data_IF_537817655867
#
_entry.id   IF_537817655867
#
_cell.length_a   1.000
_cell.length_b   1.000
_cell.length_c   1.000
_cell.angle_alpha   90.00
_cell.angle_beta   90.00
_cell.angle_gamma   90.00
#
_symmetry.space_group_name_H-M   'P 1'
#
loop_
_entity.id
_entity.type
_entity.pdbx_description
1 polymer ?
#
# COMPACT_ATOMS: atom_id res chain seq x y z
N UNK A 1 5.63 3.88 -25.77
CA UNK A 1 4.96 3.84 -24.45
C UNK A 1 5.90 2.97 -23.55
N UNK A 2 6.12 2.04 -23.27
CA UNK A 2 7.12 1.49 -22.21
C UNK A 2 8.50 2.08 -22.08
N UNK A 3 8.64 2.97 -23.20
CA UNK A 3 9.71 4.04 -22.79
C UNK A 3 9.74 4.87 -22.92
N UNK A 4 8.29 5.52 -22.54
CA UNK A 4 8.10 6.93 -21.81
C UNK A 4 7.44 6.57 -19.97
N UNK A 5 6.81 5.52 -20.06
CA UNK A 5 6.88 5.15 -18.60
C UNK A 5 7.82 4.65 -17.70
N UNK A 6 8.77 4.19 -18.28
CA UNK A 6 10.08 4.24 -18.07
C UNK A 6 11.23 5.20 -17.90
N UNK A 7 10.54 5.97 -18.21
CA UNK A 7 11.65 7.49 -18.61
C UNK A 7 11.13 8.91 -17.46
N UNK A 8 9.36 8.14 -16.81
CA UNK A 8 9.00 9.09 -15.62
C UNK A 8 9.59 8.10 -14.52
N UNK A 9 9.58 6.82 -15.07
CA UNK A 9 10.06 5.90 -13.36
C UNK A 9 11.18 6.39 -13.33
N UNK A 10 12.41 6.37 -14.47
CA UNK A 10 13.51 6.71 -14.08
C UNK A 10 13.40 8.27 -13.75
N UNK A 11 13.09 9.42 -13.77
CA UNK A 11 12.82 10.74 -13.66
C UNK A 11 12.44 10.74 -11.86
N UNK A 12 11.52 9.69 -11.60
CA UNK A 12 11.12 9.80 -10.48
C UNK A 12 11.77 9.47 -9.23
N UNK A 13 12.66 7.99 -9.61
CA UNK A 13 14.07 7.34 -9.25
C UNK A 13 14.86 8.01 -9.32
N UNK A 14 15.22 8.90 -10.29
CA UNK A 14 16.61 9.72 -10.28
C UNK A 14 16.27 11.06 -9.20
N UNK A 15 15.10 11.95 -9.28
CA UNK A 15 14.59 12.94 -8.16
C UNK A 15 14.72 12.23 -6.75
N UNK A 16 14.61 11.07 -6.42
CA UNK A 16 13.84 10.67 -5.45
C UNK A 16 15.81 10.23 -4.86
N UNK A 17 16.66 9.71 -5.69
CA UNK A 17 17.87 9.17 -5.50
C UNK A 17 18.43 10.67 -5.54
N UNK A 18 18.28 11.80 -6.14
CA UNK A 18 19.46 13.42 -6.59
C UNK A 18 20.03 13.07 -7.51
N UNK A 19 20.43 11.68 -8.28
CA UNK A 19 20.96 11.87 -9.09
C UNK A 19 20.89 12.52 -10.81
N UNK A 20 20.14 13.81 -10.52
CA UNK A 20 20.10 14.62 -11.71
C UNK A 20 20.79 15.47 -11.89
N UNK A 21 21.65 15.36 -12.29
CA UNK A 21 22.61 16.14 -13.24
C UNK A 21 21.45 16.99 -14.21
N UNK A 22 21.94 18.30 -14.00
CA UNK A 22 21.06 19.30 -15.06
C UNK A 22 19.19 19.44 -14.80
N UNK A 23 18.75 19.21 -13.97
CA UNK A 23 17.27 19.35 -13.51
C UNK A 23 18.37 20.69 -12.12
N UNK A 24 17.87 22.02 -12.45
CA UNK A 24 17.92 22.61 -10.95
C UNK A 24 17.80 22.53 -10.35
N UNK A 25 18.38 22.05 -8.92
CA UNK A 25 18.21 21.50 -7.62
C UNK A 25 16.81 22.03 -7.13
N UNK A 26 15.75 21.12 -7.53
CA UNK A 26 14.50 20.45 -6.62
C UNK A 26 14.73 20.72 -5.75
N UNK A 27 15.24 21.14 -4.44
CA UNK A 27 15.29 20.87 -3.06
C UNK A 27 13.99 19.83 -2.81
N UNK A 28 14.02 18.39 -2.73
CA UNK A 28 12.91 17.57 -2.02
C UNK A 28 13.22 17.46 -0.36
N UNK A 29 13.99 18.55 -0.20
CA UNK A 29 13.81 18.82 1.03
C UNK A 29 12.98 20.09 1.07
N UNK A 30 11.89 19.51 1.39
CA UNK A 30 10.29 20.19 1.93
C UNK A 30 11.23 21.51 2.25
N UNK A 31 11.72 22.69 1.47
CA UNK A 31 11.73 24.13 1.86
C UNK A 31 10.73 24.60 2.69
N UNK A 32 10.65 24.87 4.22
CA UNK A 32 9.38 25.51 5.00
C UNK A 32 8.60 26.08 4.27
N UNK A 33 8.82 26.82 2.97
CA UNK A 33 8.18 27.64 2.49
C UNK A 33 7.43 27.69 0.94
N UNK A 34 6.49 26.36 0.67
CA UNK A 34 6.09 26.67 -0.71
C UNK A 34 4.92 25.93 -0.56
N UNK A 35 4.62 25.30 0.23
CA UNK A 35 2.85 25.42 0.31
C UNK A 35 2.64 26.40 0.79
N UNK A 36 1.27 27.02 0.22
CA UNK A 36 0.52 28.26 0.57
C UNK A 36 0.20 27.78 2.14
N UNK A 37 0.52 28.45 3.13
CA UNK A 37 -0.75 27.60 4.25
C UNK A 37 -2.26 27.93 4.06
N UNK A 38 -2.60 26.98 4.55
CA UNK A 38 -4.39 26.85 4.38
C UNK A 38 -4.79 28.52 5.15
N UNK A 39 -5.31 29.09 4.47
CA UNK A 39 -5.65 30.28 5.27
C UNK A 39 -6.18 30.32 5.86
N UNK A 40 -6.22 29.66 7.16
CA UNK A 40 -7.25 28.72 8.26
C UNK A 40 -6.19 28.61 9.32
N UNK A 41 -4.72 28.57 9.22
CA UNK A 41 -3.91 28.43 10.19
C UNK A 41 -3.79 26.53 11.15
N UNK A 42 -4.49 25.67 10.19
CA UNK A 42 -4.23 24.28 10.58
C UNK A 42 -3.41 23.85 9.95
N UNK A 43 -1.97 23.94 10.43
CA UNK A 43 -0.93 23.03 9.87
C UNK A 43 -1.21 21.42 10.04
N UNK A 44 -1.08 21.08 9.10
CA UNK A 44 -0.93 19.73 9.40
C UNK A 44 -0.16 18.98 9.88
N UNK A 45 0.50 19.73 10.86
CA UNK A 45 1.39 19.19 11.33
C UNK A 45 0.81 18.98 13.26
N UNK A 46 -0.10 19.49 12.80
CA UNK A 46 -1.27 19.60 14.51
C UNK A 46 -2.24 18.71 14.37
N UNK A 47 -2.28 17.91 13.42
CA UNK A 47 -3.23 16.43 13.13
C UNK A 47 -2.29 14.92 13.81
N UNK A 48 -1.27 15.24 13.53
CA UNK A 48 -0.29 14.22 13.91
C UNK A 48 -0.28 14.06 15.14
N UNK A 49 -1.18 13.37 15.65
CA UNK A 49 -1.48 12.60 17.32
C UNK A 49 0.68 12.64 17.49
N UNK A 50 1.24 13.32 18.64
CA UNK A 50 2.16 13.05 19.43
C UNK A 50 1.72 12.02 19.55
N UNK A 51 2.25 10.70 19.69
CA UNK A 51 2.11 8.93 19.99
C UNK A 51 3.09 9.33 21.49
N UNK A 52 2.24 8.94 22.51
CA UNK A 52 2.89 9.35 24.00
C UNK A 52 3.50 7.83 23.86
N UNK A 53 4.56 7.31 24.56
CA UNK A 53 4.95 6.32 25.26
C UNK A 53 3.62 5.33 25.68
N UNK A 54 2.49 5.88 26.37
CA UNK A 54 1.40 5.00 26.94
C UNK A 54 0.76 4.65 25.68
N UNK A 55 0.65 5.15 24.66
CA UNK A 55 0.00 4.66 23.26
C UNK A 55 0.57 3.70 22.71
N UNK A 56 2.03 3.32 23.02
CA UNK A 56 2.93 2.20 22.60
C UNK A 56 2.64 0.69 23.51
N UNK A 57 2.34 1.53 24.83
CA UNK A 57 2.03 0.51 25.70
C UNK A 57 0.51 -0.07 25.75
N UNK A 58 -0.47 0.80 25.34
CA UNK A 58 -1.61 0.61 24.81
C UNK A 58 -1.73 -0.58 23.64
N UNK A 59 -1.05 -0.33 22.86
CA UNK A 59 -0.50 -1.02 21.18
C UNK A 59 -0.20 -2.30 22.02
N UNK A 60 0.57 -2.58 23.21
CA UNK A 60 1.29 -4.29 23.20
C UNK A 60 -0.40 -4.72 24.15
N UNK A 61 -1.07 -3.80 24.53
CA UNK A 61 -2.20 -4.59 25.44
C UNK A 61 -3.24 -4.77 24.55
N UNK A 62 -3.14 -4.34 22.64
CA UNK A 62 -4.37 -4.50 22.23
C UNK A 62 -4.40 -5.76 21.48
N UNK A 63 -5.12 -6.40 22.11
CA UNK A 63 -5.59 -8.09 22.14
C UNK A 63 -5.13 -8.35 20.51
N UNK A 64 -4.38 -9.44 20.23
CA UNK A 64 -3.82 -9.90 19.51
C UNK A 64 -5.19 -10.67 18.56
N UNK A 65 -5.67 -10.00 17.54
CA UNK A 65 -6.81 -10.45 16.70
C UNK A 65 -6.71 -11.78 16.15
N UNK A 66 -5.61 -11.89 15.42
CA UNK A 66 -4.92 -13.32 14.90
C UNK A 66 -4.48 -14.30 16.40
N UNK A 67 -4.47 -15.25 16.15
CA UNK A 67 -3.88 -16.39 17.38
C UNK A 67 -2.95 -16.60 16.63
N UNK A 68 -2.02 -16.57 17.46
CA UNK A 68 -0.29 -17.32 16.75
C UNK A 68 -0.80 -18.83 17.05
N UNK A 69 -0.08 -19.93 15.94
CA UNK A 69 0.24 -21.16 16.01
C UNK A 69 1.40 -21.60 15.10
N UNK A 70 1.59 -22.80 15.09
CA UNK A 70 2.82 -23.62 15.02
C UNK A 70 2.52 -23.39 12.96
N UNK A 71 3.73 -23.40 12.27
CA UNK A 71 3.53 -23.51 11.09
C UNK A 71 2.97 -24.89 10.71
N UNK A 72 3.20 -25.92 11.21
CA UNK A 72 3.13 -27.65 11.50
C UNK A 72 1.50 -27.50 11.39
N UNK A 73 1.27 -27.09 12.80
CA UNK A 73 -0.33 -26.77 13.20
C UNK A 73 -1.34 -26.38 11.85
N UNK A 74 -0.87 -25.54 10.95
CA UNK A 74 -1.30 -24.82 9.86
C UNK A 74 -1.13 -25.83 8.75
N UNK A 75 -0.02 -26.46 8.33
CA UNK A 75 0.07 -27.57 7.38
C UNK A 75 1.33 -26.71 6.51
N UNK A 76 2.19 -26.11 7.24
CA UNK A 76 3.29 -25.52 6.62
C UNK A 76 4.40 -26.13 7.54
N UNK A 77 5.37 -26.20 7.31
CA UNK A 77 6.96 -26.53 7.40
C UNK A 77 7.42 -25.42 8.05
N UNK A 78 7.86 -25.34 9.28
CA UNK A 78 8.90 -24.30 10.18
C UNK A 78 10.36 -24.27 9.22
N UNK A 79 10.64 -24.86 8.75
CA UNK A 79 12.19 -25.27 7.60
C UNK A 79 11.52 -24.06 6.94
N UNK A 80 10.54 -24.35 5.92
CA UNK A 80 10.19 -23.60 4.30
C UNK A 80 9.85 -22.09 4.79
N UNK A 81 9.17 -21.96 5.84
CA UNK A 81 9.14 -19.98 6.28
C UNK A 81 10.42 -20.11 6.64
N UNK A 82 11.36 -20.35 6.97
CA UNK A 82 12.43 -20.24 7.79
C UNK A 82 13.46 -20.28 6.74
N UNK A 83 13.58 -20.75 5.61
CA UNK A 83 14.62 -20.56 4.45
C UNK A 83 14.06 -19.05 3.44
N UNK A 84 12.63 -19.00 3.72
CA UNK A 84 12.18 -17.84 3.27
C UNK A 84 12.23 -16.73 4.10
N UNK A 85 12.16 -16.73 5.06
CA UNK A 85 12.87 -15.58 6.01
C UNK A 85 14.62 -15.23 5.78
N UNK A 86 15.32 -16.33 5.70
CA UNK A 86 17.21 -16.15 5.63
C UNK A 86 17.12 -15.88 4.31
N UNK A 87 16.46 -16.22 3.12
CA UNK A 87 16.56 -15.36 1.77
C UNK A 87 16.16 -14.04 1.59
N UNK A 88 15.34 -13.92 2.26
CA UNK A 88 15.12 -12.54 2.69
C UNK A 88 15.58 -11.38 3.59
N UNK A 89 16.26 -12.08 4.25
CA UNK A 89 17.30 -11.45 5.59
C UNK A 89 18.40 -11.19 4.68
N UNK A 90 18.92 -12.70 3.82
CA UNK A 90 20.59 -12.13 3.15
C UNK A 90 20.58 -11.85 1.43
N UNK A 91 19.08 -11.65 1.24
CA UNK A 91 19.00 -10.88 0.59
C UNK A 91 19.69 -9.29 0.19
N UNK A 92 21.02 -8.77 -0.64
CA UNK A 92 21.15 -7.48 -0.65
C UNK A 92 20.41 -6.56 -1.33
N UNK A 93 18.99 -7.25 -1.54
CA UNK A 93 18.16 -6.14 -2.80
C UNK A 93 17.16 -5.99 -1.97
N UNK A 94 16.54 -6.31 -1.05
CA UNK A 94 15.82 -6.31 0.68
C UNK A 94 16.26 -5.41 1.37
N UNK A 95 15.22 -4.63 2.03
CA UNK A 95 15.62 -3.89 3.18
C UNK A 95 14.33 -4.34 4.21
N UNK A 96 14.09 -5.33 4.73
CA UNK A 96 13.24 -5.79 5.23
C UNK A 96 12.74 -4.72 6.54
N UNK A 97 11.45 -4.70 6.90
CA UNK A 97 10.94 -3.92 8.15
C UNK A 97 9.97 -5.07 9.12
N UNK A 98 9.14 -5.53 8.21
CA UNK A 98 8.13 -6.71 8.78
C UNK A 98 7.96 -7.41 7.74
N UNK A 99 7.49 -8.78 8.59
CA UNK A 99 7.36 -9.81 7.31
C UNK A 99 6.33 -10.80 8.36
N UNK A 100 4.96 -10.59 7.75
CA UNK A 100 3.94 -11.91 8.35
C UNK A 100 3.13 -12.79 7.72
N UNK A 101 3.17 -13.74 8.09
CA UNK A 101 2.02 -14.76 7.06
C UNK A 101 1.20 -15.34 7.96
N UNK A 102 -0.30 -15.32 7.79
CA UNK A 102 -1.43 -16.05 8.27
C UNK A 102 -1.73 -17.04 7.24
N UNK A 103 -2.35 -17.89 7.68
CA UNK A 103 -3.12 -19.35 7.33
C UNK A 103 -4.22 -20.16 8.07
N UNK A 104 -5.17 -20.14 7.98
CA UNK A 104 -6.67 -19.69 8.48
C UNK A 104 -6.74 -19.47 9.63
N UNK A 105 -7.09 -18.21 9.13
CA UNK A 105 -6.80 -16.95 10.28
C UNK A 105 -5.62 -16.98 11.30
N UNK A 106 -4.55 -17.68 11.05
CA UNK A 106 -3.92 -17.89 12.59
C UNK A 106 -2.54 -17.17 11.58
N UNK A 107 -1.89 -16.08 12.62
CA UNK A 107 -0.48 -15.82 12.54
C UNK A 107 0.85 -16.90 12.76
N UNK A 108 1.52 -17.68 11.40
CA UNK A 108 1.95 -18.96 11.65
C UNK A 108 3.67 -18.31 11.35
N UNK A 109 4.10 -17.55 11.17
CA UNK A 109 4.83 -16.48 10.97
C UNK A 109 4.97 -15.29 10.98
N UNK A 110 5.99 -14.36 11.99
CA UNK A 110 5.96 -13.06 12.31
C UNK A 110 7.18 -12.57 12.33
N UNK A 111 7.75 -11.61 11.67
CA UNK A 111 8.97 -12.11 11.72
C UNK A 111 9.36 -9.85 12.09
N UNK A 112 9.71 -9.46 12.69
CA UNK A 112 10.50 -7.72 12.71
C UNK A 112 12.01 -7.64 12.12
N UNK A 113 12.39 -7.20 11.61
CA UNK A 113 13.76 -6.53 11.27
C UNK A 113 14.60 -5.31 12.10
N UNK A 114 15.57 -5.70 13.19
CA UNK A 114 15.86 -4.43 13.63
C UNK A 114 16.32 -3.63 12.50
N UNK A 115 15.74 -2.18 12.78
CA UNK A 115 15.37 -1.19 13.98
C UNK A 115 14.21 -1.32 14.03
N UNK A 116 13.05 -1.51 13.20
CA UNK A 116 11.94 -2.16 13.38
C UNK A 116 11.68 -3.13 13.82
N UNK A 117 9.82 -3.05 14.60
CA UNK A 117 9.44 -3.59 15.82
C UNK A 117 8.04 -3.55 15.60
N UNK A 118 6.73 -4.67 16.29
CA UNK A 118 5.88 -4.43 16.41
C UNK A 118 5.04 -3.27 16.58
N UNK A 119 4.29 -2.75 16.43
CA UNK A 119 3.51 -1.91 16.30
C UNK A 119 4.16 -0.30 15.86
N UNK A 120 5.02 -0.39 14.73
CA UNK A 120 5.75 0.85 13.74
C UNK A 120 4.73 0.71 13.19
N UNK A 121 3.90 2.57 13.00
CA UNK A 121 3.32 2.49 11.97
C UNK A 121 3.92 2.42 10.30
N UNK A 122 3.61 1.99 9.29
CA UNK A 122 4.33 2.18 8.04
C UNK A 122 3.54 2.70 6.90
N UNK A 123 4.00 3.85 6.19
CA UNK A 123 3.92 4.29 4.98
C UNK A 123 3.20 2.67 3.94
N UNK A 124 2.23 3.01 3.52
CA UNK A 124 1.31 2.08 2.34
C UNK A 124 1.87 2.35 1.14
N UNK A 125 2.62 3.82 0.79
CA UNK A 125 2.45 4.03 -0.39
C UNK A 125 1.02 3.42 -1.38
N UNK A 126 1.05 3.07 -2.13
CA UNK A 126 0.16 2.62 -3.29
C UNK A 126 -0.57 1.75 -2.73
N UNK A 127 -0.43 0.40 -1.69
CA UNK A 127 -1.17 -0.22 -0.98
C UNK A 127 -2.51 0.63 -0.98
N UNK A 128 -2.75 1.16 -0.29
CA UNK A 128 -4.03 1.88 -0.04
C UNK A 128 -5.05 2.35 -1.14
N UNK A 129 -4.33 2.14 -2.16
CA UNK A 129 -5.02 2.11 -3.67
C UNK A 129 -6.39 1.33 -3.25
N UNK A 130 -6.24 0.25 -2.81
CA UNK A 130 -7.06 -0.80 -2.89
C UNK A 130 -7.90 -1.02 -2.07
N UNK A 131 -7.69 -0.17 -0.76
CA UNK A 131 -8.84 1.06 0.23
C UNK A 131 -9.59 2.01 -0.28
N UNK A 132 -9.25 2.26 -1.15
CA UNK A 132 -10.05 3.32 -2.08
C UNK A 132 -10.83 2.70 -2.85
N UNK A 133 -10.67 1.72 -3.73
CA UNK A 133 -11.11 0.70 -4.19
C UNK A 133 -12.62 -0.23 -3.27
N UNK A 134 -12.02 -0.76 -2.11
CA UNK A 134 -13.20 -0.86 -0.97
C UNK A 134 -14.49 0.31 -1.07
N UNK A 135 -13.90 1.40 -0.62
CA UNK A 135 -14.66 2.38 -0.75
C UNK A 135 -16.02 3.07 -1.96
N UNK A 136 -15.00 2.32 -3.06
CA UNK A 136 -16.10 2.73 -4.41
C UNK A 136 -16.76 1.57 -4.98
N UNK A 137 -16.84 -0.11 -3.95
CA UNK A 137 -17.17 -0.63 -3.75
C UNK A 137 -18.66 -0.50 -2.73
N UNK A 138 -18.26 -0.17 -1.50
CA UNK A 138 -19.41 0.40 -0.97
C UNK A 138 -20.12 1.53 -1.22
N UNK A 139 -19.49 2.38 -2.33
CA UNK A 139 -20.58 3.37 -3.14
C UNK A 139 -21.35 2.42 -3.92
N UNK A 140 -21.03 1.59 -4.60
CA UNK A 140 -21.62 1.43 -5.72
C UNK A 140 -22.83 -0.17 -5.04
N UNK A 141 -22.60 -0.62 -4.03
CA UNK A 141 -23.60 -1.02 -3.01
C UNK A 141 -24.70 -0.37 -2.79
N UNK A 142 -24.04 0.58 -2.53
CA UNK A 142 -25.56 1.84 -1.76
C UNK A 142 -26.34 2.45 -3.18
N UNK A 143 -25.73 1.88 -4.21
CA UNK A 143 -26.39 2.44 -5.27
C UNK A 143 -26.35 3.88 -5.20
N UNK A 144 -24.92 4.51 -4.96
CA UNK A 144 -24.59 5.84 -5.01
C UNK A 144 -23.48 6.42 -5.96
N UNK A 145 -22.95 5.32 -6.86
CA UNK A 145 -22.11 5.16 -7.35
C UNK A 145 -22.06 3.67 -8.73
N UNK A 146 -22.22 4.41 -10.23
CA UNK A 146 -21.98 3.21 -10.90
C UNK A 146 -20.22 3.00 -11.72
N UNK A 147 -20.07 1.93 -12.01
CA UNK A 147 -18.63 2.22 -12.93
C UNK A 147 -18.93 2.74 -13.99
N UNK A 148 -19.56 2.69 -15.12
CA UNK A 148 -20.24 3.50 -16.22
C UNK A 148 -20.24 4.81 -16.03
N UNK A 149 -20.46 5.75 -14.76
CA UNK A 149 -20.68 7.23 -14.66
C UNK A 149 -19.21 7.88 -15.41
N UNK A 150 -19.28 8.78 -15.93
CA UNK A 150 -18.44 9.87 -16.00
C UNK A 150 -18.21 10.65 -15.64
N UNK A 151 -16.96 10.75 -15.30
CA UNK A 151 -16.37 11.76 -14.18
C UNK A 151 -16.77 13.08 -14.62
N UNK A 152 -16.80 13.59 -15.45
CA UNK A 152 -17.19 14.97 -16.05
C UNK A 152 -18.40 15.68 -15.77
N UNK A 153 -19.15 14.83 -15.61
CA UNK A 153 -20.73 14.64 -15.12
C UNK A 153 -20.94 14.31 -13.83
N UNK A 154 -20.28 14.34 -13.08
CA UNK A 154 -19.84 13.84 -11.40
C UNK A 154 -19.38 15.07 -11.04
N UNK A 155 -18.45 15.72 -11.91
CA UNK A 155 -18.24 17.10 -11.22
C UNK A 155 -18.09 18.32 -12.18
N UNK A 156 -19.56 18.24 -12.58
CA UNK A 156 -20.15 19.02 -13.65
C UNK A 156 -20.13 20.90 -13.57
N UNK A 157 -19.77 20.94 -11.99
CA UNK A 157 -19.36 22.32 -11.44
C UNK A 157 -17.95 22.56 -11.38
N UNK A 158 -17.16 21.56 -11.82
CA UNK A 158 -15.39 22.04 -11.86
C UNK A 158 -15.03 21.40 -13.37
N UNK A 159 -13.91 22.32 -13.66
CA UNK A 159 -13.02 21.78 -14.91
C UNK A 159 -13.67 23.23 -16.01
N UNK A 160 -12.57 23.38 -17.11
CA UNK A 160 -13.01 24.09 -18.02
C UNK A 160 -14.44 23.91 -18.75
N UNK A 161 -15.24 24.60 -19.13
CA UNK A 161 -16.27 23.89 -20.12
C UNK A 161 -16.13 23.61 -21.50
N UNK A 162 -14.47 23.61 -21.99
CA UNK A 162 -14.06 23.21 -22.84
C UNK A 162 -13.67 21.55 -22.45
N UNK A 163 -12.82 21.56 -21.73
CA UNK A 163 -13.08 19.98 -20.93
C UNK A 163 -14.18 19.41 -21.40
N UNK A 164 -15.50 19.95 -20.85
CA UNK A 164 -16.61 19.33 -20.39
C UNK A 164 -17.03 18.77 -21.71
N UNK A 165 -17.14 19.45 -22.91
CA UNK A 165 -17.42 19.38 -24.34
C UNK A 165 -17.01 18.17 -25.08
N UNK A 166 -15.17 18.51 -25.07
CA UNK A 166 -14.65 18.38 -26.56
C UNK A 166 -13.46 17.31 -25.65
N UNK A 167 -13.82 16.60 -24.41
CA UNK A 167 -13.03 15.32 -23.94
C UNK A 167 -13.60 14.33 -24.34
N UNK A 168 -12.65 13.16 -24.38
CA UNK A 168 -13.07 11.34 -24.83
C UNK A 168 -14.01 11.50 -23.26
N UNK A 169 -14.84 10.54 -22.75
CA UNK A 169 -15.54 10.00 -22.05
C UNK A 169 -14.86 9.50 -21.08
N UNK A 170 -13.95 9.44 -19.78
CA UNK A 170 -13.57 8.90 -18.34
C UNK A 170 -14.52 8.53 -17.92
N UNK A 171 -14.49 7.08 -17.61
CA UNK A 171 -15.55 6.74 -16.35
C UNK A 171 -14.68 6.00 -15.08
N UNK A 172 -16.10 5.75 -14.23
CA UNK A 172 -14.87 5.67 -12.79
C UNK A 172 -14.62 4.46 -13.23
N UNK A 173 -14.90 3.38 -14.14
CA UNK A 173 -14.23 1.89 -14.26
C UNK A 173 -12.85 2.36 -14.99
N UNK A 174 -12.85 3.46 -15.33
CA UNK A 174 -11.44 3.66 -16.63
C UNK A 174 -10.48 4.33 -15.31
N UNK A 175 -10.99 4.70 -14.06
CA UNK A 175 -10.09 5.27 -12.79
C UNK A 175 -9.34 4.28 -12.19
N UNK A 176 -10.57 3.10 -12.21
CA UNK A 176 -10.56 1.66 -11.25
C UNK A 176 -9.38 0.70 -11.78
N UNK A 177 -9.65 0.58 -13.43
CA UNK A 177 -8.73 -0.30 -13.98
C UNK A 177 -7.23 0.77 -14.55
N UNK A 178 -7.11 1.77 -14.31
CA UNK A 178 -5.99 2.79 -14.67
C UNK A 178 -6.04 2.86 -16.13
N UNK A 179 -6.97 3.01 -16.37
CA UNK A 179 -7.02 3.81 -18.08
C UNK A 179 -8.01 4.58 -18.52
N UNK A 180 -7.02 5.44 -17.66
CA UNK A 180 -8.06 6.68 -17.82
C UNK A 180 -7.59 7.84 -19.21
N UNK A 181 -6.21 7.64 -19.35
CA UNK A 181 -5.44 8.22 -20.60
C UNK A 181 -5.28 9.52 -20.41
N UNK A 182 -5.92 9.63 -18.67
CA UNK A 182 -5.37 10.95 -18.48
C UNK A 182 -4.34 11.39 -18.15
N UNK A 183 -3.06 12.40 -18.47
CA UNK A 183 -2.01 12.74 -18.54
C UNK A 183 -1.27 13.56 -16.93
N UNK A 184 -1.92 14.13 -16.57
CA UNK A 184 -1.80 14.43 -15.45
C UNK A 184 -1.34 13.47 -14.02
N UNK A 185 -0.46 13.67 -13.61
CA UNK A 185 -0.24 12.39 -12.70
C UNK A 185 1.10 13.08 -11.66
N UNK A 186 1.65 12.28 -11.12
CA UNK A 186 1.74 12.59 -9.32
C UNK A 186 3.22 13.79 -9.48
N UNK A 187 3.69 13.58 -10.49
CA UNK A 187 4.90 14.67 -11.06
C UNK A 187 4.20 16.27 -11.63
N UNK A 188 2.85 16.16 -11.83
CA UNK A 188 2.39 17.23 -11.96
C UNK A 188 1.53 17.80 -10.75
N UNK A 189 1.68 17.41 -9.64
CA UNK A 189 1.13 18.00 -8.41
C UNK A 189 1.83 18.83 -7.73
N UNK A 190 3.09 19.18 -7.59
CA UNK A 190 3.49 19.64 -7.32
C UNK A 190 4.03 21.24 -7.40
N UNK A 191 2.60 21.62 -8.76
CA UNK A 191 2.78 22.96 -8.70
C UNK A 191 1.44 23.55 -8.76
N UNK A 192 0.39 22.86 -7.92
CA UNK A 192 -0.73 23.59 -7.96
C UNK A 192 -1.60 22.84 -6.59
N UNK A 193 -2.52 23.84 -6.27
CA UNK A 193 -3.20 23.71 -5.23
C UNK A 193 -4.54 22.54 -5.17
N UNK A 194 -5.43 22.89 -6.02
CA UNK A 194 -6.40 22.04 -7.10
C UNK A 194 -5.89 21.10 -7.81
N UNK A 195 -5.77 20.06 -7.28
CA UNK A 195 -5.10 18.46 -7.92
C UNK A 195 -6.61 18.07 -8.68
N UNK A 196 -7.45 18.37 -8.04
CA UNK A 196 -8.89 17.34 -8.96
C UNK A 196 -9.08 18.44 -10.57
N UNK A 197 -8.65 19.87 -10.07
CA UNK A 197 -9.34 20.75 -10.96
C UNK A 197 -8.24 20.75 -12.33
N UNK A 198 -6.92 20.38 -11.87
CA UNK A 198 -5.84 20.48 -12.45
C UNK A 198 -6.02 18.93 -13.11
N UNK A 199 -6.60 17.83 -12.61
CA UNK A 199 -6.49 16.58 -13.47
C UNK A 199 -7.78 16.39 -14.70
N UNK A 200 -8.68 17.37 -13.88
CA UNK A 200 -9.79 17.24 -14.84
C UNK A 200 -9.70 18.36 -16.13
N UNK A 201 -8.62 19.26 -16.05
CA UNK A 201 -8.37 19.85 -17.21
C UNK A 201 -6.88 19.45 -18.24
N UNK A 202 -6.23 18.27 -17.50
CA UNK A 202 -4.96 17.99 -17.92
C UNK A 202 -5.95 16.77 -19.39
N UNK A 203 -5.06 16.83 -20.19
CA UNK A 203 -5.02 15.98 -21.88
C UNK A 203 -5.41 14.56 -21.46
N UNK A 204 -6.24 14.29 -22.39
CA UNK A 204 -6.57 13.14 -22.41
C UNK A 204 -5.44 12.16 -23.39
N UNK A 205 -4.77 11.12 -23.56
CA UNK A 205 -4.01 10.60 -24.22
C UNK A 205 -4.86 9.57 -24.43
N UNK A 206 -4.81 8.73 -26.45
CA UNK A 206 -5.53 7.32 -26.52
C UNK A 206 -7.07 7.35 -26.37
N UNK A 207 -7.66 6.31 -26.19
CA UNK A 207 -9.18 6.18 -26.10
C UNK A 207 -9.03 5.44 -24.10
N UNK A 208 -9.72 6.23 -23.30
CA UNK A 208 -9.88 5.42 -22.36
C UNK A 208 -10.77 4.42 -22.35
N UNK A 209 -10.40 3.13 -21.13
CA UNK A 209 -10.67 2.15 -21.28
C UNK A 209 -9.91 0.99 -22.20
N UNK A 210 -8.65 1.32 -23.19
CA UNK A 210 -7.83 0.42 -23.80
C UNK A 210 -6.30 0.03 -23.61
N UNK A 211 -5.86 1.52 -22.30
CA UNK A 211 -4.58 1.42 -22.40
C UNK A 211 -4.21 1.25 -20.77
N UNK A 212 -3.60 0.43 -20.44
CA UNK A 212 -3.27 0.63 -19.04
C UNK A 212 -2.49 1.67 -18.81
N UNK A 213 -2.23 2.62 -17.68
CA UNK A 213 -1.59 3.54 -17.59
C UNK A 213 -1.76 3.96 -16.33
N UNK A 214 -0.80 3.55 -15.66
CA UNK A 214 -0.74 3.75 -13.72
C UNK A 214 -0.39 5.46 -13.45
N UNK A 215 -1.34 5.53 -12.62
CA UNK A 215 -1.51 6.78 -12.03
C UNK A 215 -2.49 7.11 -11.04
N UNK A 216 -1.88 7.66 -10.04
CA UNK A 216 -1.73 7.35 -8.84
C UNK A 216 -2.92 8.53 -8.38
N UNK A 217 -3.52 9.83 -9.49
CA UNK A 217 -4.36 10.51 -9.98
C UNK A 217 -5.48 9.75 -10.00
N UNK A 218 -5.69 9.04 -10.70
CA UNK A 218 -6.51 8.29 -10.83
C UNK A 218 -7.85 7.50 -9.86
N UNK A 219 -6.86 7.07 -8.48
CA UNK A 219 -7.68 6.98 -7.48
C UNK A 219 -7.21 7.98 -6.38
N UNK A 220 -6.57 9.20 -6.50
CA UNK A 220 -7.01 10.63 -5.66
C UNK A 220 -8.38 11.01 -5.88
N UNK A 221 -8.98 10.58 -7.68
CA UNK A 221 -10.53 11.27 -8.18
C UNK A 221 -11.25 10.53 -7.69
N UNK A 222 -11.13 8.96 -7.50
CA UNK A 222 -12.33 7.84 -6.59
C UNK A 222 -12.53 8.86 -5.14
N UNK A 223 -11.33 9.23 -4.07
CA UNK A 223 -11.20 9.46 -3.18
C UNK A 223 -12.50 10.65 -3.25
N UNK A 224 -12.08 11.77 -4.55
CA UNK A 224 -12.92 13.22 -4.63
C UNK A 224 -14.51 12.44 -4.60
N UNK A 225 -14.57 11.36 -5.29
CA UNK A 225 -15.91 11.15 -5.95
C UNK A 225 -16.64 10.77 -4.56
N UNK A 226 -15.64 9.79 -3.80
CA UNK A 226 -16.52 9.51 -2.21
C UNK A 226 -16.97 10.88 -1.85
N UNK A 227 -16.07 12.03 -1.78
CA UNK A 227 -16.63 13.52 -0.91
C UNK A 227 -17.54 13.57 -1.59
N UNK A 228 -17.63 13.76 -3.01
CA UNK A 228 -18.88 14.19 -3.68
C UNK A 228 -19.98 13.67 -3.83
N UNK A 229 -20.39 12.42 -3.39
CA UNK A 229 -21.41 11.60 -3.13
C UNK A 229 -21.96 11.48 -1.71
N UNK A 230 -20.92 11.60 -0.58
CA UNK A 230 -21.30 11.25 0.42
C UNK A 230 -21.36 12.97 1.60
N UNK A 231 -20.67 13.75 0.96
CA UNK A 231 -20.27 14.73 2.13
C UNK A 231 -18.77 14.63 2.62
N UNK A 232 -18.68 13.55 2.96
CA UNK A 232 -17.33 13.29 3.28
C UNK A 232 -16.39 13.08 3.06
N UNK A 233 -15.09 13.04 3.69
CA UNK A 233 -14.05 12.41 3.28
C UNK A 233 -13.83 11.32 3.10
N UNK A 234 -13.12 10.36 2.51
CA UNK A 234 -12.58 9.40 2.70
C UNK A 234 -12.32 8.29 3.63
N UNK A 235 -11.60 9.02 4.40
CA UNK A 235 -11.23 8.41 5.77
C UNK A 235 -12.97 8.65 6.44
N UNK A 236 -13.46 9.58 6.41
CA UNK A 236 -14.68 9.59 7.22
C UNK A 236 -16.04 8.37 7.06
N UNK A 237 -15.75 8.54 5.33
CA UNK A 237 -16.67 7.47 5.61
C UNK A 237 -16.17 6.16 5.16
N UNK A 238 -15.47 5.75 5.55
CA UNK A 238 -14.81 4.15 5.41
C UNK A 238 -14.55 3.91 7.09
N UNK A 239 -14.31 5.36 7.76
CA UNK A 239 -14.40 4.93 9.41
C UNK A 239 -15.10 3.55 10.39
N UNK A 240 -16.63 4.28 9.80
CA UNK A 240 -17.37 3.41 10.53
C UNK A 240 -17.77 2.07 9.62
N UNK A 241 -17.46 2.01 8.07
CA UNK A 241 -17.80 1.19 7.68
C UNK A 241 -16.67 0.07 7.18
N UNK A 242 -15.36 0.43 7.36
CA UNK A 242 -14.07 -0.28 7.62
C UNK A 242 -13.71 -0.37 8.53
N UNK A 243 -13.54 0.79 8.75
CA UNK A 243 -12.14 0.65 10.00
C UNK A 243 -12.26 0.32 11.28
N UNK A 244 -13.74 1.05 11.69
CA UNK A 244 -14.08 0.10 12.97
C UNK A 244 -14.44 -0.83 12.93
N UNK A 245 -15.29 -1.26 12.46
CA UNK A 245 -15.65 -3.14 12.66
C UNK A 245 -14.17 -3.90 12.04
N UNK A 246 -13.16 -3.92 11.77
CA UNK A 246 -11.83 -4.20 11.87
C UNK A 246 -11.22 -3.96 12.93
N UNK A 247 -11.57 -2.96 14.17
CA UNK A 247 -10.89 -3.03 14.83
C UNK A 247 -9.76 -2.06 14.91
N UNK A 248 -9.35 -1.37 13.45
CA UNK A 248 -7.80 -0.20 13.18
C UNK A 248 -8.55 0.96 13.66
N UNK A 249 -7.60 1.01 14.81
CA UNK A 249 -7.90 2.83 15.33
C UNK A 249 -7.00 2.99 15.51
N UNK A 250 -5.88 3.20 14.53
CA UNK A 250 -4.73 3.81 14.60
C UNK A 250 -4.48 3.76 13.24
N UNK A 251 -4.87 5.07 12.92
CA UNK A 251 -4.08 5.44 11.19
C UNK A 251 -3.72 6.64 11.09
N UNK A 252 -3.24 7.17 9.92
CA UNK A 252 -3.19 8.95 9.71
C UNK A 252 -2.99 8.56 7.89
N UNK A 253 -3.98 9.20 7.55
CA UNK A 253 -3.98 9.36 5.70
C UNK A 253 -3.94 11.23 5.91
N UNK A 254 -2.71 10.71 4.81
CA UNK A 254 -2.73 12.46 3.79
C UNK A 254 -3.79 12.97 3.13
N UNK A 255 -4.31 14.04 3.30
CA UNK A 255 -4.96 14.74 2.62
C UNK A 255 -4.28 16.02 1.40
N UNK A 256 -5.01 16.27 0.15
CA UNK A 256 -4.53 17.02 -0.73
C UNK A 256 -4.72 18.63 -0.17
N UNK A 257 -4.16 19.45 -0.80
CA UNK A 257 -4.11 21.23 0.08
C UNK A 257 -6.02 21.43 0.26
N UNK A 258 -6.82 20.90 -0.71
CA UNK A 258 -7.81 21.11 -0.54
C UNK A 258 -8.73 20.23 0.74
N UNK A 259 -7.95 19.48 1.18
CA UNK A 259 -8.54 18.81 2.14
C UNK A 259 -9.09 17.47 1.57
N UNK A 260 -9.14 17.20 0.48
CA UNK A 260 -9.57 15.65 -0.20
C UNK A 260 -8.81 14.81 0.20
N UNK A 261 -8.70 13.44 0.92
CA UNK A 261 -7.93 12.30 1.10
C UNK A 261 -6.99 12.02 -0.22
N UNK A 262 -6.03 11.62 0.31
CA UNK A 262 -4.94 11.34 -1.45
C UNK A 262 -5.47 10.02 -1.82
N UNK A 263 -5.97 9.27 -1.48
CA UNK A 263 -6.54 8.05 -1.56
C UNK A 263 -5.23 7.01 -2.63
N UNK A 264 -4.91 7.64 -3.36
CA UNK A 264 -3.90 6.61 -4.28
C UNK A 264 -3.04 6.52 -3.20
N UNK A 265 -1.75 7.24 -2.30
CA UNK A 265 -0.94 7.15 -1.07
C UNK A 265 -1.21 7.87 0.16
N UNK A 266 0.02 7.95 1.03
CA UNK A 266 -0.09 8.76 2.14
C UNK A 266 -1.15 8.08 3.61
N UNK A 267 -1.24 6.75 3.27
CA UNK A 267 -1.66 6.40 4.54
C UNK A 267 -0.54 5.41 5.18
N UNK A 268 -0.83 5.98 6.64
CA UNK A 268 -0.12 4.84 7.61
C UNK A 268 -1.00 4.12 8.31
N UNK A 269 -0.76 2.69 8.59
CA UNK A 269 -1.27 1.96 9.20
C UNK A 269 -0.29 0.49 10.29
N UNK A 270 -0.50 0.12 10.71
CA UNK A 270 0.33 -1.32 11.41
C UNK A 270 0.22 -2.56 10.26
N UNK A 271 1.23 -3.19 10.25
CA UNK A 271 1.13 -4.50 9.66
C UNK A 271 0.04 -5.89 10.12
N UNK A 272 -0.22 -5.25 11.37
CA UNK A 272 -1.41 -6.19 11.89
C UNK A 272 -2.90 -5.71 11.36
N UNK A 273 -2.84 -4.60 11.41
CA UNK A 273 -3.90 -3.89 10.04
C UNK A 273 -4.15 -4.28 8.89
N UNK A 274 -2.68 -4.13 8.12
CA UNK A 274 -2.64 -4.83 6.95
C UNK A 274 -3.19 -5.78 6.28
N UNK A 275 -2.84 -6.92 7.92
CA UNK A 275 -3.33 -8.27 7.52
C UNK A 275 -4.89 -8.52 7.36
N UNK A 276 -5.42 -7.70 8.19
CA UNK A 276 -7.04 -7.26 8.83
C UNK A 276 -7.90 -7.24 7.29
N UNK A 277 -7.30 -6.44 6.55
CA UNK A 277 -7.42 -5.93 4.95
C UNK A 277 -7.73 -7.39 4.34
N UNK A 278 -6.29 -7.88 3.95
CA UNK A 278 -5.78 -9.35 3.49
C UNK A 278 -6.73 -10.55 3.39
N UNK A 279 -7.12 -10.37 4.90
CA UNK A 279 -7.92 -11.52 5.62
C UNK A 279 -9.59 -11.37 5.45
N UNK A 280 -9.72 -10.24 5.44
CA UNK A 280 -11.29 -9.21 5.06
C UNK A 280 -11.72 -10.09 3.62
N UNK A 281 -10.61 -9.63 2.41
CA UNK A 281 -10.90 -10.36 0.92
C UNK A 281 -11.00 -11.87 0.81
N UNK A 282 -9.59 -12.52 1.61
CA UNK A 282 -9.94 -13.70 1.86
C UNK A 282 -11.12 -14.72 2.11
N UNK A 283 -11.62 -13.79 2.68
CA UNK A 283 -13.42 -14.02 3.97
C UNK A 283 -14.03 -13.42 3.00
N UNK A 284 -14.07 -13.58 2.03
CA UNK A 284 -15.08 -12.49 0.47
C UNK A 284 -15.92 -11.62 1.37
N UNK A 285 -14.99 -10.67 1.91
CA UNK A 285 -15.69 -9.40 2.83
C UNK A 285 -16.38 -9.71 3.59
N UNK A 286 -16.40 -10.83 4.47
CA UNK A 286 -17.10 -11.27 5.91
C UNK A 286 -15.98 -11.01 6.76
N UNK A 287 -16.39 -10.35 8.31
CA UNK A 287 -15.65 -9.96 9.22
C UNK A 287 -16.19 -10.25 10.73
N UNK A 288 -15.71 -11.29 11.69
CA UNK A 288 -16.92 -11.45 12.51
C UNK A 288 -18.57 -11.71 12.05
N UNK A 289 -18.57 -12.47 11.29
CA UNK A 289 -20.01 -13.03 10.80
C UNK A 289 -20.65 -11.62 10.04
N UNK A 290 -20.29 -10.51 9.80
CA UNK A 290 -20.67 -9.62 9.37
C UNK A 290 -20.16 -9.16 7.68
N UNK A 291 -21.14 -9.34 7.02
CA UNK A 291 -20.74 -8.87 5.36
C UNK A 291 -20.16 -7.01 5.51
N UNK A 292 -18.80 -6.79 5.14
CA UNK A 292 -18.39 -5.39 5.90
C UNK A 292 -17.79 -4.82 3.95
N UNK A 293 -17.76 -5.57 3.18
CA UNK A 293 -17.98 -5.33 1.75
C UNK A 293 -18.12 -6.46 1.14
N UNK A 294 -19.34 -6.13 0.07
CA UNK A 294 -19.79 -6.99 -1.10
C UNK A 294 -18.71 -8.04 -1.06
N UNK A 295 -19.53 -9.19 -1.40
CA UNK A 295 -19.01 -10.56 -1.81
C UNK A 295 -19.01 -10.42 -3.39
N UNK A 296 -19.53 -10.05 -3.95
CA UNK A 296 -19.66 -9.96 -5.62
C UNK A 296 -18.45 -8.42 -6.00
N UNK A 297 -18.35 -7.33 -4.87
CA UNK A 297 -17.35 -6.31 -5.38
C UNK A 297 -16.25 -7.16 -5.13
N UNK A 298 -15.60 -8.00 -4.34
CA UNK A 298 -14.35 -8.69 -3.78
C UNK A 298 -14.55 -9.50 -5.20
N UNK A 299 -15.20 -9.75 -5.25
CA UNK A 299 -15.33 -11.49 -6.76
C UNK A 299 -14.39 -10.69 -7.84
N UNK A 300 -14.99 -9.43 -8.37
CA UNK A 300 -14.77 -8.37 -9.39
C UNK A 300 -13.64 -7.85 -9.34
N UNK A 301 -13.73 -7.09 -8.27
CA UNK A 301 -12.42 -6.18 -7.93
C UNK A 301 -10.98 -7.40 -8.17
N UNK A 302 -10.72 -8.32 -7.92
CA UNK A 302 -9.67 -9.42 -7.98
C UNK A 302 -10.14 -10.26 -9.28
N UNK A 303 -10.73 -10.03 -10.22
CA UNK A 303 -10.63 -10.98 -11.68
C UNK A 303 -9.66 -9.67 -12.45
N UNK A 304 -9.17 -9.91 -13.41
CA UNK A 304 -8.34 -9.38 -13.91
C UNK A 304 -9.13 -8.59 -14.93
N UNK A 305 -9.64 -7.32 -14.90
CA UNK A 305 -9.90 -6.49 -15.88
C UNK A 305 -9.24 -6.09 -17.33
N UNK A 306 -7.71 -6.03 -16.59
CA UNK A 306 -6.55 -5.24 -18.29
C UNK A 306 -5.65 -6.13 -17.96
N UNK A 307 -4.70 -5.94 -19.26
CA UNK A 307 -3.43 -6.58 -18.49
C UNK A 307 -2.14 -5.18 -18.53
N UNK A 308 -1.76 -5.36 -17.97
CA UNK A 308 -0.99 -4.35 -16.69
C UNK A 308 0.59 -4.23 -17.89
N UNK A 309 1.26 -4.32 -16.59
CA UNK A 309 2.95 -3.37 -17.37
C UNK A 309 3.59 -5.11 -17.81
N UNK A 310 4.57 -5.44 -18.53
CA UNK A 310 5.04 -6.41 -19.00
C UNK A 310 5.43 -7.34 -17.71
N UNK A 311 5.81 -8.39 -17.38
CA UNK A 311 6.14 -9.29 -16.57
C UNK A 311 5.35 -9.44 -15.08
N UNK A 312 4.12 -8.40 -15.21
CA UNK A 312 2.93 -8.73 -14.49
C UNK A 312 1.60 -9.78 -14.51
N UNK A 313 0.78 -10.07 -13.92
CA UNK A 313 -0.32 -10.94 -14.37
C UNK A 313 -1.35 -10.13 -14.44
N UNK A 314 -1.45 -8.94 -14.71
CA UNK A 314 -2.56 -8.30 -14.64
C UNK A 314 -3.08 -7.27 -13.03
N UNK A 315 -4.03 -6.75 -13.88
CA UNK A 315 -4.60 -5.85 -12.96
C UNK A 315 -6.36 -5.87 -12.71
N UNK A 316 -6.90 -5.89 -11.57
CA UNK A 316 -8.17 -5.77 -11.29
C UNK A 316 -8.90 -4.08 -11.07
N UNK A 317 -9.60 -4.16 -10.11
CA UNK A 317 -10.01 -2.32 -9.59
C UNK A 317 -9.65 -2.43 -8.40
N UNK A 318 -8.25 -1.90 -8.70
CA UNK A 318 -7.18 -1.18 -8.06
C UNK A 318 -6.59 -2.13 -7.16
N UNK A 319 -6.20 -3.21 -7.84
CA UNK A 319 -5.89 -4.35 -7.37
C UNK A 319 -4.91 -5.49 -8.20
N UNK A 320 -3.43 -5.46 -7.70
CA UNK A 320 -2.98 -6.35 -8.77
C UNK A 320 -3.13 -7.61 -8.62
N UNK A 321 -3.03 -8.37 -9.58
CA UNK A 321 -3.28 -9.98 -9.32
C UNK A 321 -1.65 -10.55 -9.23
N UNK A 322 -1.77 -11.88 -8.95
CA UNK A 322 -0.43 -12.13 -8.78
C UNK A 322 -0.34 -13.88 -9.37
N UNK A 323 0.81 -14.32 -8.86
CA UNK A 323 1.17 -16.24 -9.60
C UNK A 323 0.78 -16.49 -9.48
N UNK A 324 -0.32 -17.25 -8.75
CA UNK A 324 -1.22 -18.09 -8.32
C UNK A 324 -2.54 -17.99 -8.67
N UNK A 325 -3.10 -19.17 -9.31
CA UNK A 325 -4.61 -19.24 -9.56
C UNK A 325 -5.45 -17.96 -8.29
N UNK A 326 -6.31 -17.14 -8.90
CA UNK A 326 -6.77 -16.28 -8.52
C UNK A 326 -6.42 -15.04 -7.33
N UNK A 327 -4.30 -15.47 -6.86
CA UNK A 327 -4.06 -14.75 -5.78
C UNK A 327 -4.35 -13.05 -6.65
N UNK A 328 -3.95 -12.70 -5.76
CA UNK A 328 -3.91 -11.01 -5.95
C UNK A 328 -2.65 -10.23 -4.57
N UNK A 329 -2.76 -9.12 -4.97
CA UNK A 329 -1.61 -8.17 -4.39
C UNK A 329 -2.35 -6.90 -3.86
N UNK A 330 -2.20 -6.16 -3.08
CA UNK A 330 -2.24 -4.81 -2.69
C UNK A 330 -0.73 -4.45 -2.36
N UNK A 331 -0.33 -3.65 -3.39
CA UNK A 331 0.89 -3.88 -3.60
C UNK A 331 1.02 -1.80 -3.36
N UNK A 332 1.78 -1.61 -2.72
CA UNK A 332 2.65 -0.52 -2.34
C UNK A 332 4.36 -0.28 -2.69
N UNK A 333 4.99 0.47 -3.04
CA UNK A 333 5.88 1.24 -3.81
C UNK A 333 7.03 0.95 -2.43
N UNK A 334 8.42 0.58 -2.46
CA UNK A 334 9.22 -0.74 -1.52
C UNK A 334 8.99 -1.32 -0.87
N UNK A 335 8.23 -2.38 -0.78
CA UNK A 335 7.57 -3.29 -0.16
C UNK A 335 6.59 -3.24 0.99
N UNK A 336 5.42 -2.54 0.54
CA UNK A 336 4.33 -2.63 1.00
C UNK A 336 3.85 -3.18 0.52
N UNK A 337 3.45 -4.52 0.75
CA UNK A 337 2.33 -5.27 0.16
C UNK A 337 1.68 -6.33 1.50
N UNK A 338 0.58 -6.73 1.04
CA UNK A 338 -0.59 -7.41 1.08
C UNK A 338 -1.04 -8.56 -0.21
N UNK A 339 -0.48 -9.76 -0.17
CA UNK A 339 -0.74 -10.59 -0.88
C UNK A 339 -1.60 -11.85 -0.23
N UNK A 340 -2.11 -12.13 -0.86
CA UNK A 340 -3.56 -13.11 -0.91
C UNK A 340 -3.67 -14.19 -1.84
N UNK A 341 -3.49 -15.56 -1.17
CA UNK A 341 -3.54 -16.41 -1.49
C UNK A 341 -4.72 -17.31 -1.17
N UNK A 342 -5.72 -17.64 -2.23
CA UNK A 342 -7.14 -18.09 -1.39
C UNK A 342 -6.88 -19.45 -1.64
N UNK A 343 -6.38 -20.12 -2.55
CA UNK A 343 -6.13 -21.39 -2.83
C UNK A 343 -5.35 -22.06 -1.51
N UNK A 344 -4.48 -21.42 -0.69
CA UNK A 344 -4.13 -21.67 0.23
C UNK A 344 -4.36 -21.89 1.49
N UNK A 345 -5.33 -20.67 1.68
CA UNK A 345 -6.03 -20.01 2.35
C UNK A 345 -4.70 -19.34 3.53
N UNK A 346 -4.05 -17.94 2.83
CA UNK A 346 -3.03 -17.53 3.41
C UNK A 346 -3.08 -16.42 3.02
N UNK A 347 -2.61 -15.21 3.53
CA UNK A 347 -2.28 -13.80 3.41
C UNK A 347 -0.76 -13.82 3.81
N UNK A 348 -0.05 -12.84 3.06
CA UNK A 348 1.62 -12.75 3.28
C UNK A 348 1.47 -11.10 3.35
N UNK A 349 1.63 -10.49 4.77
CA UNK A 349 1.87 -9.26 4.42
C UNK A 349 3.87 -8.79 4.63
N UNK A 350 4.12 -7.84 4.05
CA UNK A 350 5.78 -7.20 3.97
C UNK A 350 5.44 -5.93 4.19
N UNK A 351 6.64 -5.50 5.29
CA UNK A 351 6.53 -3.92 5.49
C UNK A 351 8.63 -3.89 4.70
N UNK A 352 8.44 -3.00 3.82
CA UNK A 352 9.95 -2.61 3.64
C UNK A 352 10.42 -1.14 2.98
N UNK A 353 11.88 -1.25 3.50
CA UNK A 353 12.44 -0.08 1.94
C UNK A 353 13.28 -0.45 1.00
N UNK A 354 12.58 -1.47 -0.05
CA UNK A 354 13.65 -1.90 -1.01
C UNK A 354 13.90 -0.77 -1.56
N UNK A 355 14.86 -0.92 -2.94
CA UNK A 355 15.52 0.17 -3.77
C UNK A 355 14.86 -0.21 -4.84
N UNK A 356 13.96 -1.08 -4.95
CA UNK A 356 12.86 -1.74 -6.09
C UNK A 356 11.68 -0.81 -5.81
N UNK A 357 10.89 -0.03 -6.59
CA UNK A 357 9.93 0.63 -6.78
C UNK A 357 8.62 0.09 -7.01
N UNK A 358 8.76 -0.84 -7.85
CA UNK A 358 7.34 -1.42 -8.14
C UNK A 358 7.76 -3.06 -7.97
N UNK A 359 6.00 -3.91 -8.55
CA UNK A 359 6.28 -5.40 -8.47
C UNK A 359 7.15 -6.52 -8.85
N UNK A 360 7.50 -5.72 -9.81
CA UNK A 360 9.19 -6.63 -10.32
C UNK A 360 10.11 -6.47 -9.41
N UNK A 361 10.16 -6.93 -8.54
CA UNK A 361 11.69 -6.92 -7.55
C UNK A 361 11.82 -8.39 -7.04
N UNK A 362 12.91 -8.21 -6.10
CA UNK A 362 13.70 -9.22 -5.63
C UNK A 362 13.07 -9.67 -4.13
N UNK A 363 12.14 -8.84 -3.74
CA UNK A 363 11.47 -9.51 -2.70
C UNK A 363 10.08 -10.11 -2.67
N UNK A 364 9.44 -10.41 -4.19
CA UNK A 364 8.49 -10.60 -4.29
C UNK A 364 8.83 -12.14 -5.04
N UNK A 365 9.64 -11.73 -5.70
CA UNK A 365 10.40 -13.02 -6.39
C UNK A 365 10.77 -14.21 -5.62
N UNK A 366 11.16 -13.67 -4.69
CA UNK A 366 11.29 -14.83 -3.35
C UNK A 366 10.59 -15.36 -2.61
N UNK A 367 9.42 -14.26 -2.27
CA UNK A 367 8.10 -15.32 -2.12
C UNK A 367 7.43 -15.91 -3.03
N UNK A 368 7.37 -15.20 -4.24
CA UNK A 368 7.09 -16.31 -5.58
C UNK A 368 7.26 -17.43 -5.66
N UNK A 369 9.05 -17.74 -5.72
CA UNK A 369 9.66 -18.79 -5.22
C UNK A 369 9.09 -19.84 -4.11
N UNK A 370 8.59 -19.55 -2.92
CA UNK A 370 8.76 -20.23 -1.99
C UNK A 370 7.45 -20.77 -2.10
N UNK A 371 6.38 -19.94 -2.89
CA UNK A 371 5.10 -20.19 -3.13
C UNK A 371 4.43 -20.53 -4.22
N UNK A 372 5.24 -21.21 -5.76
CA UNK A 372 5.04 -21.01 -6.98
C UNK A 372 3.52 -22.00 -6.95
N UNK A 373 3.10 -21.50 -8.27
CA UNK A 373 1.76 -22.52 -8.70
C UNK A 373 1.47 -23.80 -8.35
N UNK A 374 2.17 -24.56 -8.39
CA UNK A 374 2.66 -26.06 -7.99
C UNK A 374 2.87 -26.35 -6.49
N UNK A 375 2.87 -25.32 -5.46
CA UNK A 375 3.40 -25.36 -3.88
C UNK A 375 1.80 -25.91 -3.77
N UNK A 376 1.83 -26.50 -2.87
CA UNK A 376 0.61 -27.22 -1.81
C UNK A 376 0.70 -26.96 -0.81
N UNK A 377 0.09 -26.69 0.46
CA UNK A 377 0.30 -26.96 1.22
C UNK A 377 -0.89 -27.92 2.04
N UNK A 378 -0.60 -28.52 3.09
CA UNK A 378 -0.99 -29.52 3.72
C UNK A 378 -2.57 -28.94 4.16
N UNK A 379 -3.39 -29.60 4.02
CA UNK A 379 -4.76 -29.41 4.59
C UNK A 379 -5.09 -29.81 5.88
N UNK A 380 -4.42 -30.56 6.70
CA UNK A 380 -4.12 -31.33 7.46
C UNK A 380 -2.92 -30.53 8.76
N UNK A 381 -2.78 -30.63 9.95
CA UNK A 381 -1.76 -30.64 10.92
C UNK A 381 -0.30 -31.08 10.05
N UNK A 382 0.67 -30.79 9.84
CA UNK A 382 1.84 -31.76 9.97
C UNK A 382 2.06 -32.09 10.98
N UNK A 383 3.04 -33.22 11.16
CA UNK A 383 3.60 -33.80 12.32
C UNK A 383 4.62 -32.99 13.30
N UNK A 384 4.52 -32.40 14.07
CA UNK A 384 5.15 -31.56 14.76
C UNK A 384 7.17 -31.64 14.82
N UNK A 385 7.51 -30.61 14.40
CA UNK A 385 8.68 -30.36 14.76
C UNK A 385 9.54 -29.59 15.31
N UNK A 386 9.63 -29.85 16.55
CA UNK A 386 10.13 -28.85 17.88
C UNK A 386 11.48 -28.35 16.93
N UNK A 387 12.40 -29.18 16.35
CA UNK A 387 14.31 -28.78 16.23
C UNK A 387 13.78 -27.86 14.90
N UNK A 388 12.85 -27.53 13.98
CA UNK A 388 12.86 -27.00 13.00
C UNK A 388 12.05 -25.26 13.69
N UNK A 389 10.96 -25.89 14.19
CA UNK A 389 9.94 -24.41 15.27
C UNK A 389 11.41 -23.93 15.92
N UNK A 390 11.95 -24.22 16.22
CA UNK A 390 12.97 -23.91 17.72
C UNK A 390 14.24 -22.61 16.74
N UNK A 391 14.45 -23.37 15.82
CA UNK A 391 15.79 -22.63 14.33
C UNK A 391 14.77 -21.57 13.92
N UNK A 392 13.62 -21.73 13.87
CA UNK A 392 12.51 -20.46 13.26
C UNK A 392 12.94 -19.44 14.11
N UNK A 393 12.19 -19.61 15.13
CA UNK A 393 11.66 -18.93 16.08
C UNK A 393 13.30 -17.91 17.08
N UNK A 394 14.10 -18.82 16.59
CA UNK A 394 15.80 -18.38 17.17
C UNK A 394 15.94 -17.24 16.10
N UNK A 395 15.98 -17.90 14.64
CA UNK A 395 15.93 -16.63 13.69
C UNK A 395 15.30 -15.24 13.60
N UNK A 396 13.93 -15.45 13.62
CA UNK A 396 12.86 -14.52 13.90
C UNK A 396 13.60 -13.51 15.03
N UNK A 397 13.86 -14.11 16.09
CA UNK A 397 14.60 -13.86 17.58
C UNK A 397 15.52 -12.38 17.19
N UNK A 398 17.01 -13.53 16.35
CA UNK A 398 18.10 -12.29 16.13
C UNK A 398 18.08 -11.98 15.03
N UNK A 399 16.39 -11.41 13.95
CA UNK A 399 16.31 -10.76 13.36
C UNK A 399 16.31 -9.27 13.89
N UNK A 400 15.05 -9.33 15.00
CA UNK A 400 14.28 -8.50 16.16
C UNK A 400 15.89 -7.78 16.87
N UNK A 401 16.45 -8.35 17.53
CA UNK A 401 17.16 -7.95 18.68
C UNK A 401 18.82 -8.34 18.01
N UNK A 402 19.11 -8.62 16.73
CA UNK A 402 20.57 -8.64 16.21
C UNK A 402 20.95 -7.16 16.23
N UNK A 403 22.06 -6.54 15.99
CA UNK A 403 22.39 -5.34 15.57
C UNK A 403 21.81 -5.25 14.03
N UNK A 404 21.48 -3.73 13.81
CA UNK A 404 20.53 -3.62 13.02
C UNK A 404 21.02 -4.20 11.67
N UNK A 405 20.26 -5.51 11.18
CA UNK A 405 20.42 -5.94 10.33
C UNK A 405 20.04 -5.07 9.10
N UNK A 406 20.99 -3.66 8.79
CA UNK A 406 20.59 -2.78 7.84
C UNK A 406 21.77 -3.44 6.33
N UNK A 407 20.94 -3.82 6.03
CA UNK A 407 21.35 -4.83 4.84
C UNK A 407 22.38 -3.82 3.72
N UNK A 408 23.34 -4.50 3.03
CA UNK A 408 24.50 -4.01 2.54
C UNK A 408 23.51 -2.57 1.55
N UNK A 409 22.55 -2.90 0.84
CA UNK A 409 21.70 -1.62 0.35
C UNK A 409 22.04 -0.48 0.47
N UNK A 410 21.89 -0.05 2.49
CA UNK A 410 22.57 1.21 2.52
C UNK A 410 23.68 1.09 2.56
N UNK A 411 24.83 0.16 2.35
CA UNK A 411 26.29 0.73 2.05
C UNK A 411 26.30 1.68 1.14
N UNK A 412 25.60 1.24 -0.23
CA UNK A 412 25.74 1.39 -1.36
C UNK A 412 25.26 3.19 -2.29
N UNK A 413 24.29 3.85 -1.52
CA UNK A 413 23.46 4.64 -1.79
C UNK A 413 23.10 5.74 -1.05
N UNK A 414 22.10 6.51 -1.26
CA UNK A 414 21.56 7.14 -0.66
C UNK A 414 20.63 7.15 0.47
N UNK A 415 20.12 5.80 0.94
CA UNK A 415 19.71 5.07 2.21
C UNK A 415 20.70 5.11 3.28
N UNK A 416 22.37 4.98 2.71
CA UNK A 416 23.58 4.77 3.56
C UNK A 416 23.78 6.29 4.24
N UNK A 417 23.54 7.41 3.21
CA UNK A 417 23.62 8.75 3.88
C UNK A 417 22.49 9.55 4.65
N UNK A 418 21.39 8.60 4.93
CA UNK A 418 20.21 9.25 5.57
C UNK A 418 20.49 8.38 6.93
N UNK A 419 20.52 7.02 7.27
CA UNK A 419 20.43 6.45 8.27
C UNK A 419 19.27 5.92 8.03
N UNK A 420 18.33 5.55 7.32
CA UNK A 420 16.97 5.19 7.31
C UNK A 420 16.12 4.53 6.08
N UNK A 421 15.41 3.66 6.38
CA UNK A 421 15.13 3.11 5.22
C UNK A 421 14.54 3.82 4.12
N UNK A 422 14.22 3.33 2.76
CA UNK A 422 14.19 4.53 2.51
C UNK A 422 12.08 5.09 1.88
N UNK A 423 12.24 4.00 1.91
CA UNK A 423 10.11 4.40 2.27
C UNK A 423 9.78 5.31 3.19
N UNK A 424 10.76 5.49 4.24
CA UNK A 424 10.78 6.40 5.54
C UNK A 424 11.55 7.97 4.77
N UNK A 425 13.08 7.87 4.17
CA UNK A 425 14.06 8.90 3.86
C UNK A 425 12.86 9.62 2.81
N UNK A 426 12.14 9.12 2.00
CA UNK A 426 11.41 9.65 0.76
C UNK A 426 10.55 10.62 1.26
N UNK A 427 10.14 10.21 2.43
CA UNK A 427 9.33 11.20 3.50
C UNK A 427 9.67 11.97 4.89
N UNK A 428 11.35 12.83 4.59
CA UNK A 428 11.42 13.11 6.36
C UNK A 428 10.92 13.54 7.55
N UNK A 429 9.65 13.95 6.37
CA UNK A 429 8.37 14.44 7.74
C UNK A 429 7.72 13.50 8.49
N UNK A 430 8.31 12.14 8.29
CA UNK A 430 7.59 11.12 8.95
C UNK A 430 8.63 10.53 9.77
N UNK A 431 10.13 10.89 9.25
CA UNK A 431 11.02 10.04 10.44
C UNK A 431 10.63 10.74 11.59
N UNK A 432 10.62 12.05 11.65
CA UNK A 432 10.36 12.67 13.35
C UNK A 432 8.73 11.87 13.75
N UNK A 433 7.96 11.63 13.18
CA UNK A 433 6.99 10.38 13.32
C UNK A 433 7.31 9.17 13.99
N UNK A 434 8.04 8.81 13.21
CA UNK A 434 8.60 7.22 13.65
C UNK A 434 9.73 7.23 15.24
N UNK A 435 10.27 8.34 15.19
CA UNK A 435 11.17 8.52 16.08
C UNK A 435 10.56 8.69 17.13
N UNK A 436 9.23 9.86 17.05
CA UNK A 436 8.16 9.88 18.38
C UNK A 436 7.78 8.59 18.79
N UNK A 437 7.48 7.67 17.86
CA UNK A 437 6.62 6.39 18.09
C UNK A 437 7.87 5.45 18.71
N UNK A 438 9.10 5.24 18.43
CA UNK A 438 10.13 4.04 18.49
C UNK A 438 11.12 4.55 19.86
N UNK A 439 11.24 6.21 20.45
CA UNK A 439 11.94 6.84 20.75
C UNK A 439 13.89 6.55 20.22
N UNK A 440 13.90 5.79 19.67
CA UNK A 440 15.73 5.60 19.39
C UNK A 440 15.96 5.06 18.10
N UNK A 441 15.04 4.63 17.51
CA UNK A 441 15.93 3.79 16.25
C UNK A 441 16.00 4.42 15.09
N UNK A 442 16.16 5.55 15.01
CA UNK A 442 16.14 6.57 13.70
C UNK A 442 17.79 7.71 13.94
N UNK A 443 18.42 7.34 15.01
CA UNK A 443 19.42 8.33 14.77
C UNK A 443 20.61 8.05 14.10
#
# INVERSE_FOLDING_TARGET
MAKEQLAVIEMVTNMILGKTEGISKVDFVPQKTRCPEPENGMHMHDKVPVIQDQDIEKTKNQQQIFPRKTPESQGIGSDHLRYLIQELADSPNTDMHHFMVLRHGNVICEADFAPYRKGIWHITHSMCKSITGMATGLLIDEGKLDLSENIYKIFHDKGSTWAKIFRPEVTVENLMTMTSGVTFNESGIVSGNDWLESYLNAPVSGKPGTEFQYNSLNTYVLSAIVSARTEMTLEEYLQPRLFEPLGITRYLWETCPKGITKGGWGLFICPEDMAKLGQLYLNHGIWHEKQIIPADWIRESTTKQVDSIEGTYGYGYQIWMENRLNSFEFNGMLGQNVIVYPDLDMVIVTCAGNNELFQNNVMLDLIRDAFPQEYQASEYALPENPAEYHKLTHLVHSLSHGPSCMPQIRRGGWAKKSGYSRSHAIYPKYVRLLKDLDGKCYN
#
